data_IF_283638206730
#
_entry.id   IF_283638206730
#
_cell.length_a   1.000
_cell.length_b   1.000
_cell.length_c   1.000
_cell.angle_alpha   90.00
_cell.angle_beta   90.00
_cell.angle_gamma   90.00
#
_symmetry.space_group_name_H-M   'P 1'
#
loop_
_entity.id
_entity.type
_entity.pdbx_description
1 polymer ?
#
# COMPACT_ATOMS: atom_id res chain seq x y z
N UNK A 1 -13.56 6.44 -19.21
CA UNK A 1 -11.79 6.94 -19.39
C UNK A 1 -11.89 7.31 -20.33
N UNK A 2 -12.60 7.73 -21.50
CA UNK A 2 -12.51 8.31 -22.84
C UNK A 2 -13.37 9.56 -22.71
N UNK A 3 -14.49 9.72 -21.61
CA UNK A 3 -15.12 11.06 -21.65
C UNK A 3 -13.93 11.85 -20.40
N UNK A 4 -13.35 10.84 -19.49
CA UNK A 4 -12.46 12.36 -18.79
C UNK A 4 -10.82 12.83 -20.25
N UNK A 5 -10.33 11.59 -21.17
CA UNK A 5 -9.70 12.55 -21.90
C UNK A 5 -10.40 13.66 -22.91
N UNK A 6 -11.83 13.35 -23.15
CA UNK A 6 -12.43 14.56 -24.04
C UNK A 6 -13.12 15.78 -23.23
N UNK A 7 -12.99 15.48 -21.96
CA UNK A 7 -12.81 17.01 -20.75
C UNK A 7 -11.51 17.65 -20.78
N UNK A 8 -10.33 16.89 -21.27
CA UNK A 8 -8.93 17.52 -20.87
C UNK A 8 -8.09 17.21 -20.25
N UNK A 9 -8.20 16.00 -19.56
CA UNK A 9 -7.69 15.49 -18.15
C UNK A 9 -6.63 14.24 -18.92
N UNK A 10 -5.14 15.03 -18.36
CA UNK A 10 -4.15 14.41 -19.07
C UNK A 10 -3.29 13.59 -18.34
N UNK A 11 -3.71 13.42 -16.44
CA UNK A 11 -3.32 12.79 -15.57
C UNK A 11 -4.40 11.75 -14.95
N UNK A 12 -4.94 10.52 -15.68
CA UNK A 12 -5.53 9.63 -14.95
C UNK A 12 -5.66 8.00 -14.17
N UNK A 13 -5.89 7.82 -13.22
CA UNK A 13 -5.60 6.77 -12.53
C UNK A 13 -6.53 5.65 -12.68
N UNK A 14 -6.61 4.39 -12.83
CA UNK A 14 -7.56 3.39 -12.86
C UNK A 14 -7.17 2.41 -11.73
N UNK A 15 -8.20 1.80 -11.04
CA UNK A 15 -8.47 1.09 -10.00
C UNK A 15 -8.63 -0.44 -11.02
N UNK A 16 -7.62 -2.04 -10.62
CA UNK A 16 -7.53 -2.90 -11.33
C UNK A 16 -7.88 -3.71 -9.73
N UNK A 17 -8.54 -4.48 -9.92
CA UNK A 17 -8.58 -6.21 -8.87
C UNK A 17 -8.47 -7.19 -9.19
N UNK A 18 -7.57 -8.37 -8.76
CA UNK A 18 -7.17 -9.21 -9.27
C UNK A 18 -7.60 -10.33 -8.26
N UNK A 19 -7.60 -11.88 -8.25
CA UNK A 19 -7.75 -12.61 -7.46
C UNK A 19 -9.59 -12.49 -7.54
N UNK A 20 -9.90 -12.34 -7.98
CA UNK A 20 -11.32 -12.75 -8.23
C UNK A 20 -12.06 -13.92 -8.35
N UNK A 21 -13.09 -14.46 -7.42
CA UNK A 21 -13.48 -15.94 -7.65
C UNK A 21 -13.56 -16.61 -9.22
N UNK A 22 -12.77 -17.09 -9.42
CA UNK A 22 -13.18 -17.98 -11.03
C UNK A 22 -11.89 -17.20 -12.23
N UNK A 23 -11.13 -16.02 -11.75
CA UNK A 23 -9.82 -15.57 -12.32
C UNK A 23 -8.89 -16.44 -12.77
N UNK A 24 -8.54 -16.55 -13.92
CA UNK A 24 -7.60 -17.71 -14.73
C UNK A 24 -6.41 -16.24 -15.15
N UNK A 25 -5.02 -16.30 -14.89
CA UNK A 25 -4.07 -16.26 -16.07
C UNK A 25 -4.28 -15.49 -17.01
N UNK A 26 -5.26 -16.37 -17.97
CA UNK A 26 -5.66 -15.62 -19.45
C UNK A 26 -6.86 -14.75 -18.99
N UNK A 27 -7.50 -14.25 -18.26
CA UNK A 27 -8.51 -13.39 -17.81
C UNK A 27 -8.24 -12.61 -17.65
N UNK A 28 -7.70 -12.34 -16.55
CA UNK A 28 -6.22 -11.51 -16.02
C UNK A 28 -5.42 -10.92 -17.06
N UNK A 29 -4.71 -11.41 -18.16
CA UNK A 29 -3.97 -10.81 -18.76
C UNK A 29 -4.97 -9.98 -20.34
N UNK A 30 -6.16 -10.34 -20.57
CA UNK A 30 -7.33 -9.77 -21.09
C UNK A 30 -7.07 -8.52 -20.58
N UNK A 31 -7.35 -8.22 -19.51
CA UNK A 31 -7.73 -7.10 -18.17
C UNK A 31 -6.62 -6.07 -18.42
N UNK A 32 -5.78 -6.36 -17.99
CA UNK A 32 -4.17 -6.33 -18.50
C UNK A 32 -4.16 -5.64 -19.64
N UNK A 33 -3.98 -6.32 -20.72
CA UNK A 33 -4.12 -5.46 -22.44
C UNK A 33 -5.12 -4.49 -22.03
N UNK A 34 -6.21 -4.44 -21.55
CA UNK A 34 -7.72 -3.44 -21.76
C UNK A 34 -6.99 -2.31 -21.15
N UNK A 35 -6.63 -2.51 -19.81
CA UNK A 35 -6.07 -1.43 -19.22
C UNK A 35 -4.83 -0.11 -19.88
N UNK A 36 -4.04 -0.85 -20.18
CA UNK A 36 -2.59 -0.54 -20.67
C UNK A 36 -3.44 0.11 -22.12
N UNK A 37 -4.17 -0.28 -22.84
CA UNK A 37 -4.62 0.39 -24.65
C UNK A 37 -5.12 1.65 -24.43
N UNK A 38 -5.59 1.29 -23.39
CA UNK A 38 -6.32 2.89 -22.21
C UNK A 38 -5.49 3.83 -22.58
N UNK A 39 -4.47 3.48 -21.96
CA UNK A 39 -2.89 4.40 -21.57
C UNK A 39 -3.25 5.50 -20.93
N UNK A 40 -3.39 4.59 -19.17
CA UNK A 40 -3.68 5.38 -18.34
C UNK A 40 -2.28 5.88 -17.40
N UNK A 41 -2.58 7.25 -17.01
CA UNK A 41 -0.93 7.30 -16.16
C UNK A 41 -0.64 7.06 -15.61
N UNK A 42 -1.28 6.20 -14.70
CA UNK A 42 -1.53 5.64 -13.09
C UNK A 42 -2.41 4.16 -13.12
N UNK A 43 -2.35 3.03 -12.48
CA UNK A 43 -2.66 2.15 -12.27
C UNK A 43 -2.73 1.87 -11.17
N UNK A 44 -3.62 1.82 -10.15
CA UNK A 44 -3.66 0.69 -9.10
C UNK A 44 -4.26 -0.55 -9.27
N UNK A 45 -3.50 -1.65 -8.81
CA UNK A 45 -4.07 -2.55 -8.35
C UNK A 45 -3.85 -3.59 -7.56
N UNK A 46 -4.74 -4.10 -6.85
CA UNK A 46 -5.27 -4.70 -5.50
C UNK A 46 -5.88 -6.23 -5.67
N UNK A 47 -5.28 -7.18 -4.38
CA UNK A 47 -5.59 -7.84 -4.75
C UNK A 47 -7.15 -8.09 -3.72
N UNK A 48 -8.17 -8.98 -4.13
CA UNK A 48 -9.63 -9.29 -3.18
C UNK A 48 -9.00 -10.07 -2.27
N UNK A 49 -9.29 -9.35 -1.16
CA UNK A 49 -9.43 -9.26 0.24
C UNK A 49 -10.57 -9.64 0.74
N UNK A 50 -11.34 -10.94 1.52
CA UNK A 50 -11.91 -11.82 1.91
C UNK A 50 -12.47 -11.45 3.08
N UNK A 51 -12.71 -10.16 3.17
CA UNK A 51 -12.53 -9.33 4.87
C UNK A 51 -14.15 -9.92 5.75
N UNK A 52 -13.51 -9.83 6.86
CA UNK A 52 -14.57 -10.61 7.90
C UNK A 52 -16.03 -9.80 7.84
N UNK A 53 -16.83 -10.33 7.81
CA UNK A 53 -18.56 -9.75 7.92
C UNK A 53 -19.17 -8.95 6.30
N UNK A 54 -17.92 -9.23 5.55
CA UNK A 54 -18.52 -9.23 4.32
C UNK A 54 -19.33 -9.96 4.03
N UNK A 55 -20.72 -9.54 2.79
CA UNK A 55 -20.64 -10.72 1.88
C UNK A 55 -20.36 -11.40 1.16
N UNK A 56 -19.49 -10.92 0.82
CA UNK A 56 -18.19 -11.94 -0.01
C UNK A 56 -17.74 -12.94 0.95
N UNK A 57 -17.12 -12.56 2.35
CA UNK A 57 -16.63 -13.35 3.17
C UNK A 57 -17.77 -14.56 3.68
N UNK A 58 -19.14 -14.09 4.10
CA UNK A 58 -20.11 -15.02 4.17
C UNK A 58 -20.27 -16.19 2.93
N UNK A 59 -19.83 -15.64 1.41
CA UNK A 59 -20.14 -16.66 0.49
C UNK A 59 -18.83 -17.79 0.59
N UNK A 60 -17.58 -17.08 0.73
CA UNK A 60 -16.96 -18.05 0.69
C UNK A 60 -16.42 -19.00 1.96
N UNK A 61 -17.65 -18.69 3.02
CA UNK A 61 -17.46 -19.34 4.28
C UNK A 61 -18.51 -20.54 4.07
N UNK A 62 -19.79 -20.34 3.15
CA UNK A 62 -20.70 -21.04 2.53
C UNK A 62 -20.25 -21.91 0.99
N UNK A 63 -19.06 -22.11 0.80
CA UNK A 63 -18.14 -22.57 -0.16
C UNK A 63 -19.18 -22.26 -1.47
N UNK A 64 -19.41 -21.14 -1.50
CA UNK A 64 -20.35 -20.46 -2.80
C UNK A 64 -19.50 -20.10 -3.99
N UNK A 65 -18.60 -19.59 -3.13
CA UNK A 65 -17.19 -18.55 -4.06
C UNK A 65 -15.76 -19.16 -3.60
N UNK A 66 -15.13 -19.92 -4.76
CA UNK A 66 -13.58 -20.32 -4.08
C UNK A 66 -12.93 -18.93 -4.04
N UNK A 67 -12.16 -18.42 -2.78
CA UNK A 67 -10.84 -17.89 -2.79
C UNK A 67 -9.67 -18.23 -3.87
N UNK A 68 -9.16 -17.51 -4.69
CA UNK A 68 -7.40 -17.84 -5.27
C UNK A 68 -6.68 -18.77 -4.42
N UNK A 69 -6.01 -19.60 -5.00
CA UNK A 69 -5.14 -19.87 -3.78
C UNK A 69 -3.76 -19.49 -4.15
N UNK A 70 -2.70 -19.79 -3.02
CA UNK A 70 -1.64 -18.99 -3.28
C UNK A 70 -0.93 -19.07 -4.43
N UNK A 71 -0.71 -20.05 -4.74
CA UNK A 71 0.00 -20.21 -6.04
C UNK A 71 -0.10 -19.27 -7.34
N UNK A 72 -1.61 -19.21 -7.61
CA UNK A 72 -2.49 -18.45 -8.51
C UNK A 72 -2.20 -17.25 -8.44
N UNK A 73 -2.43 -16.71 -7.10
CA UNK A 73 -2.24 -15.24 -6.36
C UNK A 73 -1.10 -14.74 -6.87
N UNK A 74 0.21 -15.42 -6.24
CA UNK A 74 1.28 -15.05 -6.85
C UNK A 74 1.62 -15.14 -8.40
N UNK A 75 1.05 -16.11 -8.93
CA UNK A 75 0.85 -16.24 -10.35
C UNK A 75 0.15 -14.88 -10.95
N UNK A 76 -0.85 -14.02 -10.47
CA UNK A 76 -1.55 -13.08 -11.21
C UNK A 76 -0.74 -11.80 -10.63
N UNK A 77 0.21 -11.86 -9.67
CA UNK A 77 0.61 -10.56 -9.27
C UNK A 77 2.34 -10.71 -10.16
N UNK A 78 2.61 -11.80 -9.85
CA UNK A 78 3.95 -11.94 -10.86
C UNK A 78 3.68 -11.80 -12.56
N UNK A 79 2.43 -11.52 -13.49
CA UNK A 79 1.93 -11.57 -14.92
C UNK A 79 1.61 -10.04 -14.28
N UNK A 80 0.94 -9.15 -13.73
CA UNK A 80 1.09 -7.34 -13.11
C UNK A 80 2.10 -6.96 -13.46
N UNK A 81 3.59 -7.29 -12.57
CA UNK A 81 4.44 -6.75 -12.57
C UNK A 81 4.95 -6.90 -13.82
N UNK A 82 5.36 -7.61 -14.76
CA UNK A 82 6.09 -7.92 -15.84
C UNK A 82 4.96 -7.45 -17.03
N UNK A 83 4.45 -7.78 -16.78
CA UNK A 83 3.64 -6.95 -18.02
C UNK A 83 3.60 -5.25 -17.89
N UNK A 84 3.05 -4.68 -16.81
CA UNK A 84 3.00 -3.13 -16.83
C UNK A 84 4.73 -2.60 -16.93
N UNK A 85 5.70 -3.68 -16.31
CA UNK A 85 6.53 -3.13 -16.82
C UNK A 85 7.13 -3.37 -18.23
N UNK A 86 6.46 -3.93 -18.52
CA UNK A 86 6.72 -4.41 -20.71
C UNK A 86 6.27 -3.32 -21.28
N UNK A 87 4.76 -2.79 -20.57
CA UNK A 87 4.35 -1.16 -21.08
C UNK A 87 5.24 0.12 -20.40
N UNK A 88 6.10 -0.40 -20.16
CA UNK A 88 7.05 0.93 -19.76
C UNK A 88 6.49 1.81 -18.47
N UNK A 89 5.48 0.54 -17.00
CA UNK A 89 4.76 1.26 -15.81
C UNK A 89 6.41 1.21 -15.09
N UNK A 90 6.42 1.92 -14.42
CA UNK A 90 7.00 1.74 -13.19
C UNK A 90 6.16 1.25 -11.80
N UNK A 91 6.92 -0.11 -11.13
CA UNK A 91 5.97 -0.45 -10.18
C UNK A 91 6.90 0.40 -8.59
N UNK A 92 6.40 1.25 -8.31
CA UNK A 92 6.81 2.39 -7.65
C UNK A 92 5.85 2.25 -5.72
N UNK A 93 5.45 1.31 -5.52
CA UNK A 93 4.91 0.95 -4.09
C UNK A 93 3.98 -0.22 -4.72
N UNK A 94 3.66 -1.32 -3.81
CA UNK A 94 3.10 -2.75 -3.57
C UNK A 94 1.94 -2.83 -4.30
N UNK A 95 1.38 -1.99 -4.62
CA UNK A 95 -0.01 -2.11 -5.23
C UNK A 95 -0.17 -0.69 -6.60
N UNK A 96 1.26 -0.05 -6.67
CA UNK A 96 0.95 0.73 -7.56
C UNK A 96 1.74 1.29 -8.57
N UNK A 97 1.24 1.45 -10.00
CA UNK A 97 2.07 1.55 -10.87
C UNK A 97 1.82 3.15 -11.62
N UNK A 98 3.30 3.46 -12.61
CA UNK A 98 2.81 4.53 -13.38
C UNK A 98 3.85 4.75 -14.56
N UNK A 99 3.55 5.69 -15.12
CA UNK A 99 4.51 5.98 -15.94
C UNK A 99 5.44 6.79 -15.79
N UNK A 100 6.97 6.96 -15.93
CA UNK A 100 7.60 8.03 -15.66
C UNK A 100 7.41 9.13 -15.29
N UNK A 101 7.48 9.45 -13.47
CA UNK A 101 7.13 10.50 -13.25
C UNK A 101 5.64 11.19 -12.63
N UNK A 102 4.94 9.79 -13.06
CA UNK A 102 3.74 10.37 -12.34
C UNK A 102 2.67 9.57 -11.37
N UNK A 103 3.50 9.75 -10.74
CA UNK A 103 3.51 8.80 -9.14
C UNK A 103 1.92 9.72 -8.85
N UNK A 104 1.31 8.67 -8.16
CA UNK A 104 -0.01 9.60 -7.45
C UNK A 104 0.61 9.70 -6.39
N UNK A 105 -0.16 11.47 -6.32
CA UNK A 105 0.28 12.47 -5.11
C UNK A 105 -0.15 12.06 -3.84
N UNK A 106 -1.15 12.03 -3.73
CA UNK A 106 -2.26 11.78 -2.29
C UNK A 106 -1.59 10.28 -1.79
N UNK A 107 -1.57 9.14 -2.87
CA UNK A 107 -0.64 7.58 -2.44
C UNK A 107 0.32 8.11 -1.91
N UNK A 108 1.72 8.59 -2.45
CA UNK A 108 2.91 8.97 -2.47
C UNK A 108 2.57 9.95 -0.99
N UNK A 109 1.86 10.43 -0.81
CA UNK A 109 2.17 11.64 0.63
C UNK A 109 1.57 10.50 1.56
N UNK A 110 0.90 9.38 1.93
CA UNK A 110 1.16 8.15 3.06
C UNK A 110 2.62 7.81 3.11
N UNK A 111 3.13 7.39 2.07
CA UNK A 111 4.69 6.77 2.22
C UNK A 111 5.77 7.42 2.43
N UNK A 112 5.44 8.78 2.53
CA UNK A 112 6.86 9.88 2.75
C UNK A 112 6.18 10.61 3.60
N UNK A 113 5.79 10.32 5.23
CA UNK A 113 4.96 10.96 6.36
C UNK A 113 4.52 12.36 5.85
N UNK A 114 3.85 12.73 4.96
CA UNK A 114 3.45 14.23 4.65
C UNK A 114 2.52 13.91 5.82
N UNK A 115 2.25 14.96 6.32
CA UNK A 115 0.84 15.40 7.61
C UNK A 115 0.15 15.83 6.04
N UNK A 116 -1.35 15.51 7.01
CA UNK A 116 -2.72 15.07 6.61
C UNK A 116 -3.97 15.38 6.97
N UNK A 117 -4.95 15.84 6.48
CA UNK A 117 -6.24 16.11 7.17
C UNK A 117 -7.41 15.49 6.43
N UNK A 118 -7.77 14.49 7.42
CA UNK A 118 -9.22 13.61 6.50
C UNK A 118 -10.17 14.41 7.13
N UNK A 119 -10.93 14.10 5.98
CA UNK A 119 -12.59 15.26 6.76
C UNK A 119 -13.22 14.14 5.88
N UNK A 120 -14.84 13.71 6.91
CA UNK A 120 -15.45 12.94 6.68
C UNK A 120 -15.85 11.56 7.59
N UNK A 121 -16.54 11.14 7.84
CA UNK A 121 -16.54 9.99 9.14
C UNK A 121 -15.88 8.97 8.54
N UNK A 122 -14.93 8.08 9.45
CA UNK A 122 -13.80 7.50 9.66
C UNK A 122 -12.58 7.64 8.80
N UNK A 123 -12.63 9.04 8.65
CA UNK A 123 -11.50 9.85 8.01
C UNK A 123 -10.31 9.97 8.79
N UNK A 124 -8.90 9.49 8.53
CA UNK A 124 -8.00 9.89 9.36
C UNK A 124 -7.10 11.04 8.81
N UNK A 125 -6.25 11.76 9.76
CA UNK A 125 -5.74 12.74 10.25
C UNK A 125 -4.29 12.56 10.67
N UNK A 126 -3.33 12.83 10.00
CA UNK A 126 -1.80 12.62 10.73
C UNK A 126 -0.86 14.02 10.74
N UNK A 127 0.03 14.29 12.01
CA UNK A 127 0.58 16.00 12.29
C UNK A 127 1.79 15.75 12.39
N UNK A 128 2.14 14.19 12.18
CA UNK A 128 3.79 13.63 12.55
C UNK A 128 3.68 13.49 13.82
N UNK A 129 3.66 13.28 14.76
CA UNK A 129 3.77 12.91 15.67
C UNK A 129 2.20 12.54 16.52
N UNK A 130 1.23 12.15 16.31
CA UNK A 130 0.07 12.09 16.67
C UNK A 130 -0.78 11.53 15.23
N UNK A 131 -1.43 10.78 15.37
CA UNK A 131 -2.53 10.12 14.53
C UNK A 131 -4.41 10.17 14.83
N UNK A 132 -5.28 10.83 14.12
CA UNK A 132 -6.65 11.25 14.69
C UNK A 132 -7.44 10.54 13.75
N UNK A 133 -8.71 9.52 14.08
CA UNK A 133 -9.32 9.33 13.42
C UNK A 133 -10.82 9.77 13.82
N UNK A 134 -11.50 10.19 12.90
CA UNK A 134 -13.25 10.28 12.70
C UNK A 134 -14.51 9.00 13.44
N UNK A 135 -15.20 9.71 14.18
CA UNK A 135 -16.40 8.71 14.22
C UNK A 135 -17.08 7.87 13.12
N UNK A 136 -16.90 6.67 12.91
CA UNK A 136 -17.23 5.93 11.43
C UNK A 136 -18.65 6.03 11.15
N UNK A 137 -20.02 6.54 12.26
CA UNK A 137 -21.47 6.67 11.82
C UNK A 137 -21.50 7.84 11.38
N UNK A 138 -22.15 8.45 9.90
CA UNK A 138 -22.41 9.35 9.78
C UNK A 138 -23.34 10.16 10.22
N UNK A 139 -24.50 9.32 10.95
CA UNK A 139 -25.27 10.78 11.83
C UNK A 139 -24.52 10.98 12.98
N UNK A 140 -23.74 10.60 13.55
CA UNK A 140 -22.54 10.92 14.42
C UNK A 140 -21.75 12.25 14.50
N UNK A 141 -21.14 11.80 13.53
CA UNK A 141 -20.06 12.28 12.63
C UNK A 141 -20.97 14.36 12.52
N UNK A 142 -22.18 14.18 11.50
CA UNK A 142 -23.45 15.20 11.64
C UNK A 142 -23.34 15.74 12.41
N UNK A 143 -23.70 14.75 13.65
CA UNK A 143 -24.97 15.36 14.55
C UNK A 143 -23.28 16.22 15.66
N UNK A 144 -22.32 15.78 15.78
CA UNK A 144 -21.20 16.56 16.81
C UNK A 144 -20.51 17.55 15.67
N UNK A 145 -20.54 17.48 14.55
CA UNK A 145 -19.83 18.72 13.97
C UNK A 145 -20.72 19.92 13.69
N UNK A 146 -22.13 19.64 13.61
CA UNK A 146 -23.33 20.85 13.68
C UNK A 146 -22.77 21.15 15.46
N UNK A 147 -22.86 20.53 16.35
CA UNK A 147 -23.14 21.05 17.56
C UNK A 147 -21.38 21.08 17.77
N UNK A 148 -20.63 21.36 17.18
CA UNK A 148 -19.53 21.39 18.15
C UNK A 148 -18.27 21.01 18.76
N UNK A 149 -19.43 19.55 19.16
CA UNK A 149 -18.56 18.36 20.01
C UNK A 149 -17.51 17.80 19.24
N UNK A 150 -16.87 17.44 20.17
CA UNK A 150 -15.58 16.17 19.61
C UNK A 150 -16.35 14.97 18.68
N UNK A 151 -15.56 14.85 17.44
CA UNK A 151 -16.37 13.88 16.70
C UNK A 151 -14.84 13.05 16.02
N UNK A 152 -13.98 12.83 16.62
CA UNK A 152 -12.76 12.06 16.73
C UNK A 152 -11.83 11.37 17.68
N UNK A 153 -11.39 10.82 17.95
CA UNK A 153 -10.52 10.11 18.79
C UNK A 153 -8.26 10.41 17.93
N UNK A 154 -8.25 10.32 19.28
CA UNK A 154 -6.20 10.80 18.74
C UNK A 154 -5.36 9.81 19.72
N UNK A 155 -4.56 9.29 18.93
CA UNK A 155 -3.61 8.39 19.19
C UNK A 155 -2.34 9.48 19.26
N UNK A 156 -1.44 9.51 20.40
CA UNK A 156 -0.07 10.44 20.52
C UNK A 156 1.03 8.94 20.67
N UNK A 157 1.86 9.40 19.32
CA UNK A 157 2.75 8.55 18.82
C UNK A 157 4.03 8.38 19.30
N UNK A 158 4.43 7.25 20.30
CA UNK A 158 5.43 7.55 20.72
C UNK A 158 6.61 6.96 19.89
N UNK A 159 7.54 6.74 20.31
CA UNK A 159 9.51 6.95 19.45
C UNK A 159 8.71 4.99 18.62
N UNK A 160 8.79 4.64 19.13
CA UNK A 160 8.60 2.77 18.66
C UNK A 160 7.24 2.66 17.99
N UNK A 161 6.08 2.96 17.51
CA UNK A 161 5.09 3.68 16.84
C UNK A 161 5.61 4.20 15.72
N UNK A 162 6.31 5.36 15.95
CA UNK A 162 6.98 5.84 14.77
C UNK A 162 7.81 5.14 13.98
N UNK A 163 8.84 4.74 14.65
CA UNK A 163 9.28 3.60 13.86
C UNK A 163 8.64 2.44 13.45
N UNK A 164 7.86 1.66 14.14
CA UNK A 164 7.20 0.76 13.09
C UNK A 164 6.47 1.64 12.21
N UNK A 165 5.85 2.82 11.88
CA UNK A 165 4.93 3.11 10.95
C UNK A 165 6.71 3.58 9.79
N UNK A 166 7.48 3.77 10.24
CA UNK A 166 8.33 4.62 9.65
C UNK A 166 9.21 3.12 8.55
N UNK A 167 9.16 2.32 8.94
CA UNK A 167 9.21 1.15 9.04
C UNK A 167 8.78 0.48 7.52
N UNK A 168 6.93 0.38 8.00
CA UNK A 168 5.87 0.17 6.80
C UNK A 168 6.02 1.11 5.83
N UNK A 169 5.86 2.60 6.11
CA UNK A 169 5.68 3.63 4.93
C UNK A 169 7.10 2.92 4.03
N UNK A 170 8.17 2.92 4.71
CA UNK A 170 9.46 3.17 3.62
C UNK A 170 9.49 1.79 2.89
N UNK A 171 9.90 0.78 3.34
CA UNK A 171 9.97 -0.40 2.74
C UNK A 171 9.24 -0.64 1.49
N UNK A 172 8.02 -0.39 1.49
CA UNK A 172 6.86 -0.94 0.52
C UNK A 172 6.98 -0.23 -0.51
N UNK A 173 8.10 0.94 -0.61
CA UNK A 173 7.97 1.65 -1.93
C UNK A 173 9.75 1.35 -2.46
N UNK A 174 9.43 1.73 -3.79
CA UNK A 174 10.72 1.76 -4.61
C UNK A 174 12.14 2.96 -4.23
N UNK A 175 11.27 3.80 -3.61
CA UNK A 175 12.72 4.32 -2.72
C UNK A 175 13.67 3.36 -1.92
N UNK A 176 12.75 2.90 -0.83
CA UNK A 176 12.98 1.98 0.27
C UNK A 176 13.47 2.98 1.50
N UNK A 177 14.06 2.37 2.51
CA UNK A 177 14.40 2.81 3.71
C UNK A 177 15.58 3.63 3.87
N UNK A 178 15.98 5.10 3.60
CA UNK A 178 17.17 5.44 3.72
C UNK A 178 17.75 5.07 5.70
N UNK A 179 19.23 4.88 5.35
CA UNK A 179 19.68 4.46 6.97
C UNK A 179 20.23 5.17 7.90
N UNK A 180 20.32 6.00 7.21
CA UNK A 180 20.86 7.82 7.63
C UNK A 180 19.80 8.48 8.19
N UNK A 181 18.72 8.61 7.70
CA UNK A 181 17.51 9.41 7.95
C UNK A 181 16.92 8.18 9.45
N UNK A 182 16.74 7.24 9.02
CA UNK A 182 16.53 6.10 10.06
C UNK A 182 17.20 6.51 11.81
N UNK A 183 18.21 6.48 11.44
CA UNK A 183 19.29 6.76 12.50
C UNK A 183 19.08 7.99 13.18
N UNK A 184 18.99 8.84 12.42
CA UNK A 184 18.84 10.65 12.65
C UNK A 184 17.31 10.93 13.32
N UNK A 185 16.63 10.16 12.90
CA UNK A 185 15.05 10.02 13.70
C UNK A 185 15.00 8.74 14.89
N UNK A 186 15.69 7.87 14.93
CA UNK A 186 15.07 7.00 15.63
C UNK A 186 16.29 6.10 16.35
N UNK A 187 17.45 7.08 16.89
CA UNK A 187 18.65 7.28 17.34
C UNK A 187 19.61 5.46 17.04
N UNK A 188 20.66 5.13 17.43
CA UNK A 188 21.62 3.88 17.26
C UNK A 188 20.83 2.93 17.29
N UNK A 189 19.60 2.87 18.64
CA UNK A 189 19.34 2.03 19.13
C UNK A 189 18.67 1.17 18.00
N UNK A 190 17.64 1.99 17.73
CA UNK A 190 16.70 1.29 16.56
C UNK A 190 17.15 1.34 15.06
N UNK A 191 18.15 1.90 15.08
CA UNK A 191 19.61 1.20 13.60
C UNK A 191 19.85 0.23 13.61
N UNK A 192 20.46 -0.08 14.88
CA UNK A 192 21.10 -1.46 15.16
C UNK A 192 20.37 -2.45 14.72
N UNK A 193 18.97 -2.26 15.32
CA UNK A 193 17.71 -3.18 15.53
C UNK A 193 17.10 -3.01 14.28
N UNK A 194 16.90 -2.48 13.42
CA UNK A 194 16.90 -2.61 11.99
C UNK A 194 17.41 -3.40 10.81
N UNK A 195 18.88 -3.08 11.40
CA UNK A 195 20.12 -3.82 10.53
C UNK A 195 19.75 -5.14 11.17
N UNK A 196 19.71 -5.50 12.40
CA UNK A 196 19.65 -7.28 12.56
C UNK A 196 18.71 -7.98 12.25
N UNK A 197 16.99 -7.52 12.14
CA UNK A 197 16.39 -7.86 12.04
C UNK A 197 16.03 -7.84 10.15
N UNK A 198 16.80 -6.98 9.64
CA UNK A 198 16.82 -6.96 8.08
C UNK A 198 17.95 -7.98 7.77
N UNK A 199 18.65 -8.37 8.69
CA UNK A 199 20.18 -9.64 7.93
C UNK A 199 19.40 -10.93 7.66
N UNK A 200 18.75 -11.58 8.04
CA UNK A 200 17.89 -12.93 7.41
C UNK A 200 17.46 -12.79 6.15
N UNK A 201 16.43 -11.28 6.04
CA UNK A 201 16.05 -11.08 4.83
C UNK A 201 17.14 -10.60 3.43
N UNK A 202 18.04 -9.89 4.07
CA UNK A 202 19.51 -10.04 2.85
C UNK A 202 20.18 -11.13 2.75
N UNK A 203 20.00 -12.25 3.63
CA UNK A 203 21.08 -13.07 3.51
C UNK A 203 19.88 -14.23 2.60
N UNK A 204 18.66 -13.97 2.46
CA UNK A 204 17.69 -14.77 1.57
C UNK A 204 17.82 -13.84 0.35
N UNK A 205 18.07 -12.60 -0.34
CA UNK A 205 18.04 -11.68 -1.00
C UNK A 205 16.29 -11.29 -1.30
N UNK A 206 15.89 -11.57 -0.58
CA UNK A 206 14.45 -10.80 -0.33
C UNK A 206 14.43 -9.38 -0.01
N UNK A 207 15.19 -8.44 0.79
CA UNK A 207 15.70 -7.39 0.81
C UNK A 207 17.36 -6.90 0.48
N UNK A 208 17.35 -5.78 -0.48
CA UNK A 208 18.77 -5.64 -0.75
C UNK A 208 18.95 -4.19 0.09
N UNK A 209 20.24 -4.06 0.05
CA UNK A 209 21.23 -2.70 0.54
C UNK A 209 21.91 -2.52 -0.31
N UNK A 210 21.55 -1.03 -0.93
CA UNK A 210 22.41 -0.18 -1.82
C UNK A 210 22.49 1.29 -1.25
N UNK A 211 24.02 1.42 -1.37
CA UNK A 211 24.38 2.77 -1.26
C UNK A 211 23.27 3.46 0.45
N UNK A 212 23.27 2.58 1.39
CA UNK A 212 22.73 3.04 2.45
C UNK A 212 21.06 3.23 2.49
N UNK A 213 21.00 2.51 1.16
CA UNK A 213 19.29 2.58 1.29
C UNK A 213 18.85 0.79 1.15
N UNK A 214 17.92 0.46 2.37
CA UNK A 214 17.40 -1.05 2.31
C UNK A 214 15.77 -0.82 1.89
N UNK A 215 15.52 -2.06 0.80
CA UNK A 215 14.57 -2.01 -0.10
C UNK A 215 14.19 -3.73 -0.47
N UNK A 216 13.12 -3.80 -0.62
CA UNK A 216 12.38 -5.00 -1.15
C UNK A 216 13.08 -5.25 -2.83
N UNK A 217 13.51 -6.64 -2.81
CA UNK A 217 14.04 -6.88 -4.24
C UNK A 217 12.55 -7.37 -4.74
N UNK A 218 12.41 -7.95 -5.88
CA UNK A 218 11.43 -8.29 -6.49
C UNK A 218 10.59 -9.42 -5.82
N UNK A 219 11.54 -10.10 -5.57
CA UNK A 219 11.08 -11.67 -5.06
C UNK A 219 10.78 -11.14 -3.17
N UNK A 220 10.94 -10.63 -2.78
CA UNK A 220 10.46 -9.72 -1.28
C UNK A 220 9.42 -9.24 -1.37
N UNK A 221 9.14 -8.61 -2.75
CA UNK A 221 7.58 -8.02 -2.64
C UNK A 221 6.54 -8.67 -2.19
N UNK A 222 6.87 -10.04 -3.04
CA UNK A 222 5.68 -11.05 -2.60
C UNK A 222 5.56 -11.69 -1.13
N UNK A 223 6.49 -11.75 -0.48
CA UNK A 223 6.20 -11.41 1.03
C UNK A 223 6.74 -10.25 1.90
N UNK A 224 5.78 -9.11 1.11
CA UNK A 224 6.73 -7.75 2.15
C UNK A 224 5.80 -7.22 3.13
N UNK A 225 4.59 -8.15 3.40
CA UNK A 225 3.76 -8.19 4.80
C UNK A 225 4.75 -8.74 5.98
N UNK A 226 5.02 -10.25 5.30
CA UNK A 226 6.14 -10.85 6.48
C UNK A 226 7.43 -10.22 7.16
N UNK A 227 7.60 -9.55 5.69
CA UNK A 227 9.20 -8.88 5.58
C UNK A 227 9.34 -7.65 7.02
N UNK A 228 7.78 -7.03 6.74
CA UNK A 228 7.72 -5.40 7.78
C UNK A 228 7.65 -6.26 8.55
N UNK A 229 6.78 -7.04 9.16
CA UNK A 229 6.62 -7.53 10.37
C UNK A 229 7.42 -8.02 11.27
N UNK A 230 8.68 -8.83 10.44
CA UNK A 230 9.78 -9.42 11.03
C UNK A 230 10.92 -7.97 11.42
N UNK A 231 10.46 -7.20 10.84
CA UNK A 231 11.47 -5.45 11.04
C UNK A 231 10.51 -4.49 12.12
N UNK A 232 9.30 -4.59 12.69
CA UNK A 232 8.80 -4.03 13.65
C UNK A 232 9.49 -4.25 14.91
N UNK A 233 9.26 -3.35 15.73
CA UNK A 233 9.79 -3.37 16.85
C UNK A 233 8.50 -3.77 18.23
N UNK A 234 8.78 -4.83 18.46
CA UNK A 234 7.78 -5.86 19.42
C UNK A 234 8.58 -5.34 20.91
N UNK A 235 7.65 -4.96 22.40
CA UNK A 235 7.94 -5.11 23.57
C UNK A 235 7.95 -6.48 23.96
#
# INVERSE_FOLDING_TARGET
FERCRKAGFTNISIDLMYGLPGETLQTWEADLRQAVSMKPEHISAYHLIYEEGTVLWKLREQHRVEEADEDLSVSLFTQLIHKLKDYGYQHYEISNFCLPGMYSRHNSSYWTGKKYLGCGPSAHSYNGISRQWNVSSLDRYIEQVNNGETYFEVEELDLYTRYNDFVITTIRTMWGMQLDVLKELFGTKLYNYCLRMAQPHLSQGTLELSNGVLKLTEKGVFISDGIMSDMLWVD
#
